data_IF_301705686114
#
_entry.id   IF_301705686114
#
_cell.length_a   1.000
_cell.length_b   1.000
_cell.length_c   1.000
_cell.angle_alpha   90.00
_cell.angle_beta   90.00
_cell.angle_gamma   90.00
#
_symmetry.space_group_name_H-M   'P 1'
#
loop_
_entity.id
_entity.type
_entity.pdbx_description
1 polymer ?
#
# COMPACT_ATOMS: atom_id res chain seq x y z
N UNK A 1 21.03 -6.67 21.48
CA UNK A 1 19.30 -7.35 21.10
C UNK A 1 18.40 -6.22 20.21
N UNK A 2 18.40 -6.46 19.04
CA UNK A 2 17.27 -5.60 18.51
C UNK A 2 15.82 -5.31 18.58
N UNK A 3 15.34 -4.56 18.44
CA UNK A 3 13.62 -4.28 18.94
C UNK A 3 13.33 -4.87 18.03
N UNK A 4 12.46 -5.92 17.12
CA UNK A 4 11.36 -6.24 15.86
C UNK A 4 10.73 -4.91 15.89
N UNK A 5 11.05 -4.20 14.41
CA UNK A 5 10.43 -3.03 14.13
C UNK A 5 9.30 -3.87 13.43
N UNK A 6 8.21 -3.28 13.17
CA UNK A 6 7.18 -3.44 12.97
C UNK A 6 7.11 -3.37 11.33
N UNK A 7 6.79 -4.52 10.84
CA UNK A 7 6.69 -5.23 9.49
C UNK A 7 6.20 -3.90 8.50
N UNK A 8 6.70 -3.33 8.03
CA UNK A 8 6.05 -2.36 6.91
C UNK A 8 5.70 -3.10 5.18
N UNK A 9 4.99 -3.41 4.90
CA UNK A 9 4.84 -3.68 3.30
C UNK A 9 5.75 -2.63 2.36
N UNK A 10 6.35 -3.04 1.59
CA UNK A 10 6.78 -2.34 0.69
C UNK A 10 5.81 -2.33 -0.68
N UNK A 11 5.48 -0.90 -0.69
CA UNK A 11 4.15 -0.76 -1.52
C UNK A 11 4.76 -1.18 -3.28
N UNK A 12 5.90 -0.68 -3.62
CA UNK A 12 6.49 -0.88 -4.55
C UNK A 12 6.64 -2.35 -4.89
N UNK A 13 7.15 -3.42 -4.41
CA UNK A 13 7.02 -4.76 -4.33
C UNK A 13 6.06 -6.59 -3.71
N UNK A 14 5.02 -5.51 -2.96
CA UNK A 14 3.89 -6.07 -2.99
C UNK A 14 3.14 -6.51 -3.52
N UNK A 15 2.80 -7.90 -3.84
CA UNK A 15 1.44 -8.22 -4.78
C UNK A 15 -0.07 -7.82 -4.29
N UNK A 16 -0.46 -7.97 -5.52
CA UNK A 16 -2.07 -7.76 -4.76
C UNK A 16 -2.82 -8.91 -3.64
N UNK A 17 -2.26 -9.95 -4.07
CA UNK A 17 -2.86 -10.76 -2.61
C UNK A 17 -2.21 -10.20 -1.56
N UNK A 18 -1.06 -9.85 -1.07
CA UNK A 18 -0.70 -9.73 -0.12
C UNK A 18 -1.00 -8.27 0.20
N UNK A 19 -1.65 -7.68 -0.53
CA UNK A 19 -2.05 -6.32 -0.43
C UNK A 19 -3.08 -5.88 0.15
N UNK A 20 -3.96 -7.12 -0.28
CA UNK A 20 -5.24 -7.46 -0.04
C UNK A 20 -5.12 -8.09 1.45
N UNK A 21 -4.39 -9.07 1.58
CA UNK A 21 -4.63 -9.58 3.22
C UNK A 21 -3.47 -8.75 4.48
N UNK A 22 -2.71 -7.86 3.86
CA UNK A 22 -2.30 -7.46 5.15
C UNK A 22 -2.81 -5.85 5.39
N UNK A 23 -3.41 -5.51 4.57
CA UNK A 23 -4.03 -3.93 4.88
C UNK A 23 -5.01 -4.12 4.84
N UNK A 24 -5.67 -3.00 5.82
CA UNK A 24 -7.37 -3.03 6.09
C UNK A 24 -7.93 -2.38 5.25
N UNK A 25 -9.24 -3.33 4.92
CA UNK A 25 -10.19 -2.50 4.31
C UNK A 25 -9.47 -2.35 2.72
N UNK A 26 -8.51 -3.26 2.44
CA UNK A 26 -7.98 -3.41 0.84
C UNK A 26 -8.82 -4.86 0.48
N UNK A 27 -9.69 -4.32 -0.75
CA UNK A 27 -9.69 -5.82 -0.77
C UNK A 27 -9.76 -5.75 -2.17
N UNK A 28 -10.10 -7.31 -3.05
CA UNK A 28 -8.95 -7.50 -4.09
C UNK A 28 -8.91 -6.47 -4.78
N UNK A 29 -10.00 -5.15 -5.73
CA UNK A 29 -10.09 -4.68 -6.32
C UNK A 29 -8.75 -3.56 -5.94
N UNK A 30 -9.33 -3.05 -4.89
CA UNK A 30 -8.24 -1.88 -4.49
C UNK A 30 -6.89 -2.38 -4.38
N UNK A 31 -6.44 -3.58 -4.28
CA UNK A 31 -5.35 -4.09 -4.05
C UNK A 31 -5.06 -3.97 -5.36
N UNK A 32 -5.69 -4.71 -6.35
CA UNK A 32 -5.38 -4.91 -7.84
C UNK A 32 -5.49 -3.27 -8.19
N UNK A 33 -5.88 -2.63 -8.25
CA UNK A 33 -5.44 -1.02 -8.49
C UNK A 33 -4.43 -0.40 -8.32
N UNK A 34 -3.70 -0.53 -7.19
CA UNK A 34 -2.81 -0.35 -6.47
C UNK A 34 -1.18 -0.84 -7.49
N UNK A 35 -1.45 -1.91 -7.69
CA UNK A 35 -0.69 -2.99 -8.23
C UNK A 35 -0.81 -2.35 -10.34
N UNK A 36 -1.81 -1.99 -10.57
CA UNK A 36 -2.27 -1.47 -11.94
C UNK A 36 -1.70 0.04 -11.84
N UNK A 37 -1.53 0.80 -10.50
CA UNK A 37 -1.30 1.91 -10.99
C UNK A 37 0.21 2.49 -10.65
N UNK A 38 0.68 1.19 -10.18
CA UNK A 38 2.16 1.66 -10.09
C UNK A 38 2.98 0.53 -11.61
N UNK A 39 2.86 -0.22 -11.88
CA UNK A 39 2.33 -0.32 -12.96
C UNK A 39 2.77 0.24 -14.67
N UNK A 40 1.53 1.45 -14.18
CA UNK A 40 1.45 2.34 -15.34
C UNK A 40 2.04 3.74 -14.64
N UNK A 41 2.44 3.55 -13.79
CA UNK A 41 2.72 5.02 -13.37
C UNK A 41 4.64 4.81 -12.50
N UNK A 42 5.23 3.84 -12.64
CA UNK A 42 6.09 3.58 -12.10
C UNK A 42 5.99 3.25 -10.85
N UNK A 43 7.33 3.15 -10.06
CA UNK A 43 7.30 3.13 -8.54
C UNK A 43 6.29 4.19 -7.57
N UNK A 44 6.15 4.19 -6.47
CA UNK A 44 5.40 5.05 -5.52
C UNK A 44 6.25 5.78 -5.37
N UNK A 45 6.58 7.03 -5.18
CA UNK A 45 7.70 8.43 -4.34
C UNK A 45 7.26 8.15 -2.91
N UNK A 46 5.97 8.13 -2.80
CA UNK A 46 6.24 8.27 -1.45
C UNK A 46 4.54 7.23 -0.87
N UNK A 47 3.86 7.08 0.44
CA UNK A 47 3.04 6.59 0.82
C UNK A 47 1.63 6.98 0.18
N UNK A 48 1.59 8.17 0.25
CA UNK A 48 0.66 9.53 -0.03
C UNK A 48 0.16 9.64 -1.30
N UNK A 49 0.83 9.12 -2.05
CA UNK A 49 0.60 8.42 -3.65
C UNK A 49 -0.36 7.82 -3.65
N UNK A 50 -0.83 6.69 -2.56
CA UNK A 50 -1.98 6.29 -2.60
C UNK A 50 -3.43 6.94 -2.93
N UNK A 51 -3.42 8.20 -2.42
CA UNK A 51 -4.50 8.71 -2.60
C UNK A 51 -4.77 9.14 -4.25
N UNK A 52 -3.78 8.88 -5.09
CA UNK A 52 -4.18 9.15 -6.53
C UNK A 52 -5.07 8.30 -6.84
N UNK A 53 -5.22 7.09 -6.48
CA UNK A 53 -5.71 6.02 -6.93
C UNK A 53 -7.36 5.85 -5.93
N UNK A 54 -8.32 5.60 -7.20
CA UNK A 54 -9.74 6.22 -6.92
C UNK A 54 -9.82 4.66 -6.19
N UNK A 55 -10.91 5.25 -4.97
CA UNK A 55 -11.06 4.15 -4.19
C UNK A 55 -10.26 4.39 -2.64
N UNK A 56 -9.33 5.28 -2.93
CA UNK A 56 -8.11 5.29 -0.99
C UNK A 56 -8.46 6.86 -0.93
N UNK A 57 -9.18 7.25 -0.06
CA UNK A 57 -9.20 8.06 0.40
C UNK A 57 -8.18 8.27 1.51
N UNK A 58 -8.07 9.90 2.46
CA UNK A 58 -7.27 10.08 3.54
C UNK A 58 -7.67 8.82 4.79
N UNK A 59 -9.08 8.61 5.03
CA UNK A 59 -9.21 7.74 5.48
C UNK A 59 -8.65 6.57 5.41
N UNK A 60 -8.56 6.06 4.75
CA UNK A 60 -8.36 4.47 4.31
C UNK A 60 -6.59 4.36 4.48
N UNK A 61 -6.33 5.60 3.77
CA UNK A 61 -4.74 5.75 3.84
C UNK A 61 -4.32 5.81 5.48
N UNK A 62 -5.09 6.89 6.08
CA UNK A 62 -4.45 6.83 7.80
C UNK A 62 -4.50 5.39 8.59
N UNK A 63 -5.81 4.64 8.24
CA UNK A 63 -5.63 3.56 8.89
C UNK A 63 -4.75 2.27 8.43
N UNK A 64 -3.73 2.62 7.53
CA UNK A 64 -2.93 1.81 6.82
C UNK A 64 -1.77 2.05 6.96
N UNK A 65 -1.41 3.71 7.40
CA UNK A 65 -0.31 4.44 7.35
C UNK A 65 0.93 3.35 7.81
N UNK A 66 0.80 3.25 8.93
CA UNK A 66 1.65 2.41 9.81
C UNK A 66 1.97 1.29 9.06
N UNK A 67 1.59 0.54 8.23
CA UNK A 67 1.63 -0.72 8.10
C UNK A 67 2.47 -0.82 6.27
N UNK A 68 2.45 0.37 5.66
CA UNK A 68 3.09 0.42 4.48
C UNK A 68 4.05 1.46 4.55
N UNK A 69 5.12 0.90 3.21
CA UNK A 69 6.01 1.51 3.11
C UNK A 69 6.76 2.04 1.52
N UNK A 70 7.62 2.65 1.42
CA UNK A 70 7.70 2.58 -0.13
C UNK A 70 9.64 3.09 -0.11
N UNK A 71 10.49 2.48 -1.13
CA UNK A 71 11.71 2.40 -1.02
C UNK A 71 12.30 2.93 -2.46
#
# INVERSE_FOLDING_TARGET
QQVPQPQRLDLNKADALTLQKELNGIGKAKAEAIVAYREANGPFASVDELLEIKGIGNALLERNRDKVMVE
#
